data_IF_240310844399
#
_entry.id   IF_240310844399
#
_cell.length_a   1.000
_cell.length_b   1.000
_cell.length_c   1.000
_cell.angle_alpha   90.00
_cell.angle_beta   90.00
_cell.angle_gamma   90.00
#
_symmetry.space_group_name_H-M   'P 1'
#
loop_
_entity.id
_entity.type
_entity.pdbx_description
1 polymer ?
#
# COMPACT_ATOMS: atom_id res chain seq x y z
N UNK A 1 -44.15 15.86 -0.05
CA UNK A 1 -43.06 16.76 0.96
C UNK A 1 -42.95 16.16 1.51
N UNK A 2 -41.29 15.78 1.96
CA UNK A 2 -40.76 15.14 3.19
C UNK A 2 -38.81 15.95 2.95
N UNK A 3 -39.20 17.47 3.40
CA UNK A 3 -37.56 17.87 4.04
C UNK A 3 -38.23 17.96 4.82
N UNK A 4 -37.13 17.52 6.36
CA UNK A 4 -36.96 17.83 7.48
C UNK A 4 -35.73 18.73 7.25
N UNK A 5 -35.53 19.79 8.48
CA UNK A 5 -34.76 20.83 8.71
C UNK A 5 -33.06 20.34 8.38
N UNK A 6 -32.86 20.81 6.60
CA UNK A 6 -31.70 20.72 6.04
C UNK A 6 -31.21 22.16 6.89
N UNK A 7 -30.35 21.57 7.70
CA UNK A 7 -29.28 22.84 9.14
C UNK A 7 -28.05 22.79 8.17
N UNK A 8 -27.84 23.61 7.40
CA UNK A 8 -26.44 23.97 6.82
C UNK A 8 -25.64 24.91 8.17
N UNK A 9 -24.57 24.16 8.51
CA UNK A 9 -23.68 24.51 9.93
C UNK A 9 -22.81 25.07 8.85
N UNK A 10 -21.84 26.13 9.17
CA UNK A 10 -20.49 26.69 8.65
C UNK A 10 -19.88 26.92 10.51
N UNK A 11 -18.85 26.15 10.29
CA UNK A 11 -17.81 26.24 10.73
C UNK A 11 -16.42 26.83 10.14
N UNK A 12 -15.79 28.10 11.00
CA UNK A 12 -14.49 28.70 10.55
C UNK A 12 -13.76 28.45 11.52
N UNK A 13 -12.68 27.71 11.23
CA UNK A 13 -11.57 27.67 12.05
C UNK A 13 -10.37 28.85 11.18
N UNK A 14 -9.04 28.93 12.55
CA UNK A 14 -8.14 29.46 12.10
C UNK A 14 -7.00 28.92 11.76
N UNK A 15 -7.10 27.27 12.39
CA UNK A 15 -6.07 26.51 12.57
C UNK A 15 -6.50 24.73 12.32
N UNK A 16 -5.66 24.36 11.93
CA UNK A 16 -6.34 22.90 11.15
C UNK A 16 -7.32 22.01 12.47
N UNK A 17 -8.12 21.40 11.16
CA UNK A 17 -9.04 20.59 12.05
C UNK A 17 -8.92 19.04 11.87
N UNK A 18 -9.41 17.68 12.74
CA UNK A 18 -9.60 16.69 12.66
C UNK A 18 -11.32 16.16 13.02
N UNK A 19 -11.45 15.28 11.67
CA UNK A 19 -12.57 14.53 11.72
C UNK A 19 -12.08 13.53 11.94
N UNK A 20 -13.20 12.76 13.72
CA UNK A 20 -13.09 11.49 13.31
C UNK A 20 -14.05 10.37 12.95
N UNK A 21 -15.23 11.25 12.54
CA UNK A 21 -16.37 10.74 11.88
C UNK A 21 -17.04 11.17 11.13
N UNK A 22 -17.34 11.43 9.55
CA UNK A 22 -18.01 12.07 8.37
C UNK A 22 -18.75 10.84 7.77
N UNK A 23 -20.43 11.25 7.85
CA UNK A 23 -21.58 10.16 7.78
C UNK A 23 -21.52 10.75 5.85
N UNK A 24 -21.93 11.88 6.04
CA UNK A 24 -22.37 12.33 4.85
C UNK A 24 -21.82 13.81 5.08
N UNK A 25 -20.64 14.16 4.02
CA UNK A 25 -20.57 15.59 3.76
C UNK A 25 -19.45 15.80 2.48
N UNK A 26 -19.81 17.11 1.79
CA UNK A 26 -18.75 17.22 0.36
C UNK A 26 -17.45 18.51 1.15
N UNK A 27 -16.17 17.43 1.37
CA UNK A 27 -15.57 18.79 1.60
C UNK A 27 -14.84 18.97 0.45
N UNK A 28 -14.96 20.53 -0.44
CA UNK A 28 -14.41 21.18 -1.29
C UNK A 28 -13.20 22.22 -1.13
N UNK A 29 -12.34 21.77 -1.41
CA UNK A 29 -11.40 23.15 -0.73
C UNK A 29 -11.82 24.03 -1.56
N UNK A 30 -11.44 25.05 -1.26
CA UNK A 30 -11.39 26.93 -2.04
C UNK A 30 -9.83 27.02 -2.18
N UNK A 31 -9.63 28.24 -3.02
CA UNK A 31 -8.37 28.73 -3.47
C UNK A 31 -7.77 28.00 -4.28
N UNK A 32 -6.19 27.99 -4.22
CA UNK A 32 -4.95 27.55 -5.04
C UNK A 32 -5.38 25.64 -5.23
N UNK A 33 -6.14 25.21 -4.05
CA UNK A 33 -6.03 23.88 -4.37
C UNK A 33 -7.51 23.40 -4.55
N UNK A 34 -8.84 24.27 -5.07
CA UNK A 34 -9.72 23.62 -5.20
C UNK A 34 -9.97 22.47 -6.36
N UNK A 35 -10.28 21.87 -6.60
CA UNK A 35 -10.70 20.60 -7.30
C UNK A 35 -9.65 19.43 -6.82
N UNK A 36 -8.50 20.05 -6.08
CA UNK A 36 -7.76 18.88 -5.88
C UNK A 36 -7.85 18.30 -4.59
N UNK A 37 -8.43 15.93 -5.06
CA UNK A 37 -8.41 15.89 -3.79
C UNK A 37 -7.09 15.84 -2.23
N UNK A 38 -7.37 16.23 -1.41
CA UNK A 38 -6.12 15.76 -0.86
C UNK A 38 -6.17 14.73 -0.19
N UNK A 39 -6.94 13.19 -0.30
CA UNK A 39 -7.16 12.54 0.18
C UNK A 39 -6.67 11.35 -1.31
N UNK A 40 -5.88 11.66 -2.40
CA UNK A 40 -5.67 11.24 -3.64
C UNK A 40 -4.61 10.14 -2.94
N UNK A 41 -3.46 10.23 -2.48
CA UNK A 41 -2.70 9.40 -1.61
C UNK A 41 -3.14 8.42 -0.56
N UNK A 42 -4.08 8.44 -0.32
CA UNK A 42 -5.04 7.85 0.94
C UNK A 42 -6.20 6.99 0.39
N UNK A 43 -5.96 6.99 -1.03
CA UNK A 43 -6.67 6.01 -2.00
C UNK A 43 -6.14 4.59 -1.54
N UNK A 44 -7.10 3.32 -1.45
CA UNK A 44 -6.45 2.05 -1.05
C UNK A 44 -5.97 1.85 -2.70
N UNK A 45 -4.68 1.35 -2.11
CA UNK A 45 -3.70 1.04 -3.32
C UNK A 45 -4.21 -0.51 -3.47
N UNK A 46 -4.25 -0.96 -4.65
CA UNK A 46 -4.39 -2.64 -5.49
C UNK A 46 -3.86 -3.28 -4.78
N UNK A 47 -4.24 -4.39 -4.56
CA UNK A 47 -3.51 -5.49 -3.76
C UNK A 47 -2.62 -5.88 -4.67
N UNK A 48 -0.97 -6.16 -4.04
CA UNK A 48 -0.49 -7.09 -5.34
C UNK A 48 -1.07 -8.64 -5.47
N UNK A 49 -0.94 -8.59 -7.19
CA UNK A 49 -0.87 -10.05 -7.49
C UNK A 49 0.14 -10.90 -7.45
N UNK A 50 0.27 -11.74 -6.35
CA UNK A 50 1.25 -12.62 -6.34
C UNK A 50 1.09 -14.23 -6.91
N UNK A 51 1.92 -14.88 -7.95
CA UNK A 51 1.99 -15.83 -8.85
C UNK A 51 3.00 -16.53 -8.73
N UNK A 52 3.43 -17.72 -8.74
CA UNK A 52 4.12 -18.42 -8.35
C UNK A 52 4.03 -20.13 -9.43
N UNK A 53 5.45 -19.81 -10.01
CA UNK A 53 5.33 -20.38 -11.06
C UNK A 53 6.49 -21.77 -10.96
N UNK A 54 6.71 -23.17 -11.35
CA UNK A 54 7.68 -24.02 -11.12
C UNK A 54 7.85 -24.35 -12.85
N UNK A 55 9.44 -24.16 -13.42
CA UNK A 55 9.62 -25.03 -14.50
C UNK A 55 10.13 -26.41 -14.20
N UNK A 56 10.43 -26.88 -15.59
CA UNK A 56 10.97 -28.23 -15.58
C UNK A 56 11.91 -28.81 -15.04
N UNK A 57 13.09 -27.63 -14.76
CA UNK A 57 14.40 -27.84 -14.40
C UNK A 57 14.08 -27.82 -12.25
N UNK A 58 12.75 -27.55 -12.09
CA UNK A 58 13.24 -27.62 -10.42
C UNK A 58 12.87 -26.14 -9.90
N UNK A 59 13.07 -25.39 -10.71
CA UNK A 59 13.10 -23.87 -10.74
C UNK A 59 12.10 -23.10 -10.30
N UNK A 60 11.73 -22.59 -8.99
CA UNK A 60 10.32 -22.05 -8.91
C UNK A 60 10.97 -20.01 -9.17
N UNK A 61 10.28 -19.54 -9.78
CA UNK A 61 9.86 -18.73 -10.16
C UNK A 61 8.64 -17.82 -9.31
N UNK A 62 8.88 -16.70 -8.27
CA UNK A 62 7.87 -15.82 -7.90
C UNK A 62 7.61 -14.59 -8.42
N UNK A 63 6.67 -14.01 -8.54
CA UNK A 63 6.48 -12.97 -9.32
C UNK A 63 5.15 -12.01 -8.96
N UNK A 64 5.53 -10.81 -8.30
CA UNK A 64 4.04 -9.68 -7.87
C UNK A 64 4.44 -8.49 -8.93
N UNK A 65 2.92 -7.72 -8.76
CA UNK A 65 3.06 -6.45 -8.97
C UNK A 65 3.39 -5.54 -7.56
N UNK A 66 4.64 -5.08 -8.07
CA UNK A 66 5.30 -4.01 -6.90
C UNK A 66 5.87 -2.79 -7.91
N UNK A 67 4.96 -1.46 -8.31
CA UNK A 67 5.51 -0.88 -8.96
C UNK A 67 6.02 0.78 -8.10
N UNK A 68 6.29 0.43 -6.64
CA UNK A 68 7.06 1.36 -5.81
C UNK A 68 7.75 0.59 -4.99
N UNK A 69 8.40 -0.70 -5.00
CA UNK A 69 8.94 -1.44 -4.01
C UNK A 69 8.67 -1.34 -2.62
N UNK A 70 7.81 -1.76 -2.79
CA UNK A 70 6.85 -1.23 -1.12
C UNK A 70 6.51 -2.65 -0.68
N UNK A 71 6.96 -3.91 -0.88
CA UNK A 71 6.60 -4.95 -0.82
C UNK A 71 8.12 -6.23 -0.46
N UNK A 72 7.96 -6.57 0.72
CA UNK A 72 8.84 -7.66 0.42
C UNK A 72 8.25 -8.94 0.73
N UNK A 73 8.91 -10.04 0.11
CA UNK A 73 8.68 -11.77 -0.09
C UNK A 73 9.33 -12.33 1.36
N UNK A 74 8.60 -13.11 1.92
CA UNK A 74 8.79 -13.72 2.82
C UNK A 74 8.29 -15.12 3.37
N UNK A 75 9.06 -16.10 3.56
CA UNK A 75 9.18 -17.37 3.23
C UNK A 75 8.44 -18.23 4.91
N UNK A 76 7.87 -18.85 5.00
CA UNK A 76 8.13 -20.21 6.44
C UNK A 76 7.75 -21.90 5.67
N UNK A 77 8.83 -22.45 6.62
CA UNK A 77 8.27 -23.92 6.55
C UNK A 77 7.25 -24.34 7.42
N UNK A 78 6.83 -23.58 8.05
CA UNK A 78 5.27 -24.16 9.05
C UNK A 78 4.53 -22.60 9.37
N UNK A 79 3.39 -22.87 8.48
CA UNK A 79 2.73 -21.86 8.72
C UNK A 79 1.78 -21.46 9.74
N UNK A 80 2.13 -22.52 10.71
CA UNK A 80 1.96 -22.55 12.07
C UNK A 80 2.37 -21.84 13.40
N UNK A 81 4.14 -21.66 12.67
CA UNK A 81 4.79 -21.42 13.44
C UNK A 81 4.88 -19.88 13.03
N UNK A 82 5.31 -18.93 14.18
CA UNK A 82 5.23 -17.43 13.16
C UNK A 82 7.05 -17.15 12.98
N UNK A 83 7.53 -17.87 12.01
CA UNK A 83 8.79 -17.82 11.44
C UNK A 83 9.00 -17.21 10.02
N UNK A 84 8.16 -16.44 10.21
CA UNK A 84 8.40 -15.87 8.91
C UNK A 84 9.57 -15.14 8.65
N UNK A 85 10.74 -15.68 7.59
CA UNK A 85 11.80 -14.92 7.23
C UNK A 85 11.89 -14.39 5.44
N UNK A 86 12.80 -13.34 5.27
CA UNK A 86 13.23 -12.91 4.03
C UNK A 86 13.05 -14.13 2.66
N UNK A 87 12.41 -14.21 1.91
CA UNK A 87 12.64 -14.78 0.74
C UNK A 87 13.81 -15.16 0.20
N UNK A 88 14.76 -16.99 0.23
CA UNK A 88 16.17 -16.55 -0.41
C UNK A 88 16.36 -16.15 -2.05
N UNK A 89 17.18 -14.85 -2.26
CA UNK A 89 17.51 -14.53 -3.13
C UNK A 89 16.82 -12.90 -3.43
N UNK A 90 17.55 -12.15 -4.19
CA UNK A 90 17.29 -10.77 -4.84
C UNK A 90 15.98 -10.42 -5.42
N UNK A 91 15.16 -10.36 -5.59
CA UNK A 91 13.85 -9.65 -6.34
C UNK A 91 14.65 -8.74 -7.64
N UNK A 92 14.00 -8.86 -8.57
CA UNK A 92 14.59 -7.75 -9.38
C UNK A 92 13.52 -7.35 -9.80
N UNK A 93 13.14 -5.87 -10.20
CA UNK A 93 12.02 -5.27 -10.61
C UNK A 93 12.07 -4.78 -12.11
N UNK A 94 11.25 -5.09 -13.14
CA UNK A 94 11.04 -4.80 -14.33
C UNK A 94 9.89 -4.44 -14.22
N UNK A 95 9.05 -3.25 -15.41
CA UNK A 95 8.26 -2.49 -15.51
C UNK A 95 6.92 -2.49 -14.79
N UNK A 96 7.42 -2.60 -13.16
CA UNK A 96 6.34 -2.78 -11.98
C UNK A 96 6.05 -4.27 -11.47
N UNK A 97 6.85 -4.94 -12.10
CA UNK A 97 6.61 -6.52 -11.80
C UNK A 97 8.10 -7.02 -11.09
N UNK A 98 8.23 -6.84 -9.58
CA UNK A 98 9.33 -7.90 -9.18
C UNK A 98 9.11 -9.41 -8.73
N UNK A 99 10.14 -9.90 -9.15
CA UNK A 99 10.37 -11.15 -9.44
C UNK A 99 11.71 -11.76 -8.78
N UNK A 100 11.55 -12.77 -8.51
CA UNK A 100 12.66 -13.62 -7.90
C UNK A 100 12.10 -15.25 -8.34
N UNK A 101 13.73 -15.99 -8.62
CA UNK A 101 14.03 -17.68 -8.92
C UNK A 101 14.94 -18.53 -7.92
N UNK A 102 14.29 -19.12 -7.66
CA UNK A 102 15.07 -19.96 -6.80
C UNK A 102 15.12 -21.98 -7.20
N UNK A 103 16.15 -21.98 -6.77
CA UNK A 103 15.91 -23.44 -6.88
C UNK A 103 15.51 -24.49 -5.91
N UNK A 104 14.76 -25.05 -4.81
CA UNK A 104 14.67 -25.67 -4.13
C UNK A 104 14.81 -26.93 -3.98
N UNK A 105 15.27 -27.22 -2.86
CA UNK A 105 15.57 -29.29 -2.81
C UNK A 105 14.10 -29.29 -2.11
N UNK A 106 13.68 -30.16 -3.05
CA UNK A 106 12.03 -30.90 -2.49
C UNK A 106 11.41 -30.86 -1.02
N UNK A 107 11.25 -29.25 -0.42
CA UNK A 107 10.80 -29.15 0.75
C UNK A 107 9.14 -28.34 0.42
N UNK A 108 7.95 -28.20 1.42
CA UNK A 108 7.33 -27.66 1.70
C UNK A 108 7.55 -26.57 2.25
N UNK A 109 6.93 -25.54 1.78
CA UNK A 109 7.12 -23.78 2.24
C UNK A 109 5.30 -23.18 1.94
N UNK A 110 5.83 -22.02 2.65
CA UNK A 110 4.73 -21.24 2.42
C UNK A 110 5.42 -19.51 2.52
N UNK A 111 3.83 -18.53 1.26
CA UNK A 111 4.95 -17.32 0.92
C UNK A 111 4.17 -16.47 1.42
N UNK A 112 4.41 -15.87 1.39
CA UNK A 112 3.58 -14.16 1.63
C UNK A 112 4.04 -12.59 1.42
N UNK A 113 3.75 -11.46 1.01
CA UNK A 113 3.81 -10.77 0.41
C UNK A 113 3.63 -9.72 2.07
N UNK A 114 4.32 -8.94 2.30
CA UNK A 114 4.92 -8.20 3.95
C UNK A 114 5.12 -6.62 2.96
N UNK A 115 4.30 -5.52 3.31
CA UNK A 115 4.59 -4.64 2.99
C UNK A 115 5.49 -3.52 4.22
N UNK A 116 6.91 -3.27 2.80
CA UNK A 116 7.39 -2.63 4.05
C UNK A 116 7.21 -1.15 4.15
N UNK A 117 6.86 -0.66 5.11
CA UNK A 117 6.42 0.74 5.40
C UNK A 117 7.08 1.58 5.43
N UNK A 118 6.56 2.60 4.12
CA UNK A 118 7.49 3.43 3.72
C UNK A 118 8.36 4.55 5.00
N UNK A 119 9.67 4.46 5.36
CA UNK A 119 10.09 5.85 6.28
C UNK A 119 9.83 7.01 6.16
N UNK A 120 8.84 7.15 7.57
CA UNK A 120 7.80 8.46 7.20
C UNK A 120 9.09 9.85 7.37
N UNK A 121 10.39 9.42 7.88
CA UNK A 121 11.80 10.35 7.90
C UNK A 121 11.86 11.16 6.54
N UNK A 122 11.68 10.93 5.28
CA UNK A 122 12.29 11.58 4.26
C UNK A 122 10.92 12.55 3.49
N UNK A 123 10.33 12.58 3.97
CA UNK A 123 9.30 13.71 4.08
C UNK A 123 10.30 15.26 4.36
N UNK A 124 10.85 16.20 3.76
CA UNK A 124 10.77 17.44 4.57
C UNK A 124 9.89 18.04 4.70
N UNK A 125 8.83 18.37 5.85
CA UNK A 125 7.59 19.07 5.93
C UNK A 125 8.07 20.66 5.89
N UNK A 126 9.11 20.87 5.06
CA UNK A 126 9.70 22.78 4.84
C UNK A 126 9.76 23.04 3.72
N UNK A 127 8.66 22.36 2.53
CA UNK A 127 9.26 23.44 1.49
C UNK A 127 7.52 24.11 0.55
N UNK A 128 6.65 23.98 1.50
CA UNK A 128 5.71 24.44 0.75
C UNK A 128 5.21 25.62 1.84
N UNK A 129 5.89 26.91 2.39
CA UNK A 129 5.29 28.34 2.49
C UNK A 129 6.74 28.81 1.88
N UNK A 130 6.73 29.50 1.12
CA UNK A 130 6.66 31.08 0.18
C UNK A 130 5.56 31.30 -0.12
#
# INVERSE_FOLDING_TARGET
>A
MNHGPQAAVRFVFTDKIFFSRIRHGIIRPCGPFAGINPLEACKPSEPPTLSIHRNESGQINVRWTDEAGTFQLESTRDITADAWAPFPGDPTVNEGVSSVSITIAKTTFSVSLKRIKADRRDTPLGSLLR
#
